data_IF_469081295374
#
_entry.id   IF_469081295374
#
_cell.length_a   1.000
_cell.length_b   1.000
_cell.length_c   1.000
_cell.angle_alpha   90.00
_cell.angle_beta   90.00
_cell.angle_gamma   90.00
#
_symmetry.space_group_name_H-M   'P 1'
#
loop_
_entity.id
_entity.type
_entity.pdbx_description
1 polymer ?
#
# COMPACT_ATOMS: atom_id res chain seq x y z
N UNK A 1 -20.65 25.96 -2.60
CA UNK A 1 -20.38 25.17 -2.49
C UNK A 1 -18.77 24.99 -2.78
N UNK A 2 -18.02 24.62 -1.81
CA UNK A 2 -16.66 24.57 -1.91
C UNK A 2 -15.99 23.53 -2.58
N UNK A 3 -15.13 24.04 -3.76
CA UNK A 3 -14.89 22.85 -4.68
C UNK A 3 -13.14 22.98 -4.62
N UNK A 4 -13.10 21.74 -3.81
CA UNK A 4 -11.29 21.69 -4.50
C UNK A 4 -10.46 21.22 -5.83
N UNK A 5 -9.62 21.52 -6.31
CA UNK A 5 -9.04 20.46 -7.30
C UNK A 5 -7.91 20.91 -7.08
N UNK A 6 -7.59 19.49 -7.14
CA UNK A 6 -6.01 19.12 -7.52
C UNK A 6 -5.59 18.10 -8.05
N UNK A 7 -3.89 18.56 -9.49
CA UNK A 7 -3.49 17.46 -10.03
C UNK A 7 -2.74 16.19 -9.35
N UNK A 8 -3.31 15.05 -9.64
CA UNK A 8 -2.36 14.22 -9.05
C UNK A 8 -1.35 13.76 -9.67
N UNK A 9 -0.05 14.03 -9.36
CA UNK A 9 1.39 13.58 -10.54
C UNK A 9 1.64 12.12 -10.02
N UNK A 10 2.46 11.10 -10.82
CA UNK A 10 2.54 9.81 -10.30
C UNK A 10 3.74 9.77 -9.09
N UNK A 11 3.07 8.84 -8.46
CA UNK A 11 4.23 9.45 -7.15
C UNK A 11 4.60 7.53 -7.12
N UNK A 12 5.47 7.52 -6.62
CA UNK A 12 6.67 5.68 -7.09
C UNK A 12 5.98 5.31 -7.79
N UNK A 13 5.10 3.93 -7.84
CA UNK A 13 4.68 3.37 -8.55
C UNK A 13 3.59 3.14 -9.27
N UNK A 14 2.34 4.46 -8.17
CA UNK A 14 1.14 4.57 -8.65
C UNK A 14 1.02 5.30 -9.81
N UNK A 15 0.28 5.28 -10.77
CA UNK A 15 -0.17 6.34 -11.74
C UNK A 15 -0.94 7.15 -10.92
N UNK A 16 -0.56 8.80 -11.82
CA UNK A 16 -1.27 9.72 -11.46
C UNK A 16 -2.56 9.61 -12.81
N UNK A 17 -2.83 11.37 -13.37
CA UNK A 17 -3.33 11.93 -14.46
C UNK A 17 -2.58 12.96 -14.55
N UNK A 18 -2.18 13.51 -15.45
CA UNK A 18 -1.54 14.74 -15.37
C UNK A 18 -2.26 15.85 -16.52
N UNK A 19 -3.84 14.92 -16.79
CA UNK A 19 -4.38 16.02 -18.07
C UNK A 19 -5.85 16.37 -17.00
N UNK A 20 -6.34 15.65 -16.14
CA UNK A 20 -7.44 16.03 -15.38
C UNK A 20 -7.12 16.16 -13.79
N UNK A 21 -7.46 16.80 -12.72
CA UNK A 21 -7.31 17.25 -11.62
C UNK A 21 -8.41 16.38 -11.12
N UNK A 22 -8.18 15.50 -10.05
CA UNK A 22 -8.89 15.16 -8.38
C UNK A 22 -9.87 16.70 -8.15
N UNK A 23 -11.41 16.31 -8.23
CA UNK A 23 -12.49 17.07 -8.14
C UNK A 23 -12.66 16.70 -6.13
N UNK A 24 -13.10 18.01 -5.66
CA UNK A 24 -14.25 17.45 -4.83
C UNK A 24 -14.55 18.35 -4.36
N UNK A 25 -16.40 17.88 -4.88
CA UNK A 25 -17.08 19.10 -4.33
C UNK A 25 -17.85 18.87 -2.87
N UNK A 26 -17.77 19.73 -2.38
CA UNK A 26 -17.51 19.73 -1.16
C UNK A 26 -19.03 20.10 -0.59
N UNK A 27 -19.94 19.08 0.06
CA UNK A 27 -21.54 19.13 0.38
C UNK A 27 -22.58 19.83 -0.73
N UNK A 28 -22.11 19.03 -2.03
CA UNK A 28 -22.82 19.06 -3.21
C UNK A 28 -24.22 18.77 -3.05
N UNK A 29 -24.51 17.45 -2.08
CA UNK A 29 -25.69 17.25 -1.98
C UNK A 29 -26.06 17.52 -0.11
N UNK A 30 -25.96 18.39 0.10
CA UNK A 30 -26.14 18.64 1.65
C UNK A 30 -27.42 18.27 2.19
N UNK A 31 -28.24 18.22 1.60
CA UNK A 31 -29.87 18.21 1.95
C UNK A 31 -30.47 16.94 1.21
N UNK A 32 -29.61 15.59 0.75
CA UNK A 32 -30.55 14.85 0.43
C UNK A 32 -30.19 13.23 1.48
N UNK A 33 -31.26 13.74 2.24
CA UNK A 33 -31.92 12.13 3.06
C UNK A 33 -32.53 11.21 2.08
N UNK A 34 -32.09 11.05 0.56
CA UNK A 34 -32.35 10.54 -0.70
C UNK A 34 -32.14 9.22 -0.35
N UNK A 35 -33.04 8.26 -0.77
CA UNK A 35 -32.75 7.20 -1.21
C UNK A 35 -31.40 6.66 -1.66
N UNK A 36 -30.52 5.69 -1.43
CA UNK A 36 -29.14 5.73 -2.20
C UNK A 36 -29.97 5.34 -3.89
N UNK A 37 -30.80 4.73 -4.13
CA UNK A 37 -31.72 4.33 -5.70
C UNK A 37 -31.82 5.54 -6.32
N UNK A 38 -32.30 7.10 -5.60
CA UNK A 38 -32.56 8.39 -6.38
C UNK A 38 -31.43 8.75 -7.00
N UNK A 39 -30.22 8.74 -5.69
CA UNK A 39 -28.97 9.71 -6.35
C UNK A 39 -28.29 8.59 -7.58
N UNK A 40 -28.37 7.26 -7.44
CA UNK A 40 -28.00 6.20 -8.62
C UNK A 40 -29.02 7.09 -10.10
N UNK A 41 -30.12 6.68 -9.83
CA UNK A 41 -30.66 7.00 -10.91
C UNK A 41 -30.44 8.57 -11.77
N UNK A 42 -30.39 9.38 -11.02
CA UNK A 42 -29.88 11.08 -11.46
C UNK A 42 -28.30 10.64 -11.70
N UNK A 43 -27.69 9.88 -11.22
CA UNK A 43 -26.10 9.45 -11.83
C UNK A 43 -26.17 8.75 -13.25
N UNK A 44 -27.49 7.75 -13.52
CA UNK A 44 -27.54 7.37 -14.82
C UNK A 44 -27.79 8.23 -15.61
N UNK A 45 -29.18 9.09 -15.38
CA UNK A 45 -29.35 10.07 -16.35
C UNK A 45 -28.46 11.23 -16.58
N UNK A 46 -27.01 11.53 -16.07
CA UNK A 46 -26.07 12.21 -16.45
C UNK A 46 -24.53 11.30 -16.58
N UNK A 47 -25.16 9.98 -17.15
CA UNK A 47 -24.44 9.65 -17.57
C UNK A 47 -22.91 8.62 -17.09
N UNK A 48 -23.31 8.31 -15.67
CA UNK A 48 -23.15 7.76 -14.50
C UNK A 48 -23.79 6.30 -14.32
N UNK A 49 -23.56 5.05 -15.18
CA UNK A 49 -23.61 3.85 -14.84
C UNK A 49 -22.73 2.85 -13.88
N UNK A 50 -23.31 1.77 -13.89
CA UNK A 50 -22.28 0.57 -13.05
C UNK A 50 -22.33 1.23 -11.77
N UNK A 51 -23.27 1.69 -11.11
CA UNK A 51 -23.27 2.13 -9.77
C UNK A 51 -23.59 1.27 -9.10
N UNK A 52 -22.91 1.15 -7.65
CA UNK A 52 -22.99 0.21 -6.39
C UNK A 52 -23.00 0.84 -5.01
N UNK A 53 -23.15 0.46 -4.21
CA UNK A 53 -23.33 1.07 -3.03
C UNK A 53 -22.23 0.41 -1.93
N UNK A 54 -21.15 1.06 -1.29
CA UNK A 54 -19.98 0.23 -0.32
C UNK A 54 -18.93 1.56 0.14
N UNK A 55 -18.96 0.89 1.08
CA UNK A 55 -17.23 1.71 1.22
C UNK A 55 -16.18 2.01 0.55
N UNK A 56 -14.93 2.66 0.72
CA UNK A 56 -13.58 2.52 -0.25
C UNK A 56 -12.46 1.66 0.99
N UNK A 57 -11.91 1.06 -0.02
CA UNK A 57 -11.10 -0.02 0.06
C UNK A 57 -10.03 0.52 0.81
N UNK A 58 -9.10 0.04 2.14
CA UNK A 58 -8.38 0.49 2.91
C UNK A 58 -7.00 0.45 2.09
N UNK A 59 -6.96 -0.50 0.96
CA UNK A 59 -5.51 -0.39 0.32
C UNK A 59 -5.88 0.54 -0.84
N UNK A 60 -4.33 0.79 -1.62
CA UNK A 60 -4.69 1.67 -2.83
C UNK A 60 -4.64 0.68 -3.95
N UNK A 61 -6.20 1.27 -4.77
CA UNK A 61 -6.75 1.47 -5.81
C UNK A 61 -6.71 2.02 -6.43
N UNK A 62 -6.85 1.93 -7.87
CA UNK A 62 -7.42 2.85 -9.20
C UNK A 62 -8.10 1.97 -10.48
N UNK A 63 -8.82 2.63 -10.92
CA UNK A 63 -9.33 2.81 -12.46
C UNK A 63 -8.19 3.19 -13.64
N UNK A 64 -7.41 2.39 -14.57
CA UNK A 64 -6.81 2.55 -15.30
C UNK A 64 -7.21 3.40 -16.54
N UNK A 65 -8.66 2.73 -17.22
CA UNK A 65 -9.13 2.92 -18.18
C UNK A 65 -10.39 3.94 -17.88
N UNK A 66 -11.20 4.60 -16.77
CA UNK A 66 -12.18 5.56 -16.61
C UNK A 66 -11.88 6.01 -15.66
N UNK A 67 -12.75 7.14 -15.62
CA UNK A 67 -12.98 8.25 -13.81
C UNK A 67 -13.95 7.15 -13.32
N UNK A 68 -13.98 7.27 -12.16
CA UNK A 68 -15.06 7.51 -10.95
C UNK A 68 -15.55 8.48 -9.56
N UNK A 69 -16.82 8.58 -10.31
CA UNK A 69 -17.48 9.20 -8.95
C UNK A 69 -17.65 8.93 -7.61
N UNK A 70 -17.55 9.28 -6.64
CA UNK A 70 -17.55 8.67 -5.23
C UNK A 70 -18.38 9.25 -4.88
N UNK A 71 -20.12 9.23 -4.49
CA UNK A 71 -21.23 10.31 -3.60
C UNK A 71 -21.06 9.75 -2.13
N UNK A 72 -20.97 10.54 -1.21
CA UNK A 72 -20.68 10.14 0.04
C UNK A 72 -22.23 10.50 0.98
N UNK A 73 -23.21 9.50 0.91
CA UNK A 73 -24.28 8.85 1.25
C UNK A 73 -24.33 9.15 3.36
N UNK A 74 -23.52 8.83 3.60
CA UNK A 74 -23.58 8.99 5.25
C UNK A 74 -22.11 8.74 5.90
N UNK A 75 -21.66 9.18 7.04
CA UNK A 75 -20.78 9.72 7.63
C UNK A 75 -19.61 9.86 7.02
N UNK A 76 -18.28 9.87 7.33
CA UNK A 76 -17.02 10.57 7.20
C UNK A 76 -15.79 9.40 6.74
N UNK A 77 -15.08 9.85 6.47
CA UNK A 77 -13.56 8.94 5.84
C UNK A 77 -12.71 10.01 5.74
N UNK A 78 -11.56 9.83 6.04
CA UNK A 78 -10.26 10.13 5.59
C UNK A 78 -9.96 9.81 4.44
N UNK A 79 -9.66 9.68 3.28
CA UNK A 79 -9.54 9.27 1.78
C UNK A 79 -7.91 10.22 1.42
N UNK A 80 -6.87 9.00 1.33
CA UNK A 80 -5.72 9.38 0.29
C UNK A 80 -5.52 9.30 -1.00
N UNK A 81 -4.92 10.05 -1.76
CA UNK A 81 -5.36 9.98 -3.02
C UNK A 81 -3.76 10.03 -3.65
N UNK A 82 -3.36 9.36 -5.00
CA UNK A 82 -1.61 9.62 -5.43
C UNK A 82 -0.54 8.47 -5.42
N UNK A 83 -1.29 7.94 -3.91
CA UNK A 83 0.16 7.16 -3.58
C UNK A 83 0.36 7.63 -1.95
N UNK A 84 1.44 6.81 -1.39
CA UNK A 84 1.33 7.18 0.05
C UNK A 84 1.97 8.53 0.66
N UNK A 85 2.43 9.22 -0.13
CA UNK A 85 2.87 10.56 -0.18
C UNK A 85 1.76 11.24 -0.57
N UNK A 86 1.02 10.78 -1.00
CA UNK A 86 -0.34 11.57 -1.95
C UNK A 86 -1.37 12.98 -0.87
N UNK A 87 -2.08 13.63 -1.26
CA UNK A 87 -2.72 14.09 -0.48
C UNK A 87 -3.30 13.83 0.19
N UNK A 88 -4.06 13.91 1.76
CA UNK A 88 -5.17 13.25 2.25
C UNK A 88 -6.18 14.50 2.24
N UNK A 89 -7.70 13.88 2.47
CA UNK A 89 -8.62 14.88 2.35
C UNK A 89 -9.91 14.03 3.26
N UNK A 90 -9.97 15.07 4.08
CA UNK A 90 -11.26 14.52 4.92
C UNK A 90 -12.87 14.72 3.92
N UNK A 91 -13.87 13.49 3.69
CA UNK A 91 -14.90 13.35 2.81
C UNK A 91 -16.24 13.28 3.65
N UNK A 92 -17.13 14.28 3.87
CA UNK A 92 -17.92 13.93 4.80
C UNK A 92 -19.69 13.16 3.89
N UNK A 93 -20.61 12.73 4.54
CA UNK A 93 -22.03 12.74 3.60
C UNK A 93 -22.35 14.21 3.11
N UNK A 94 -22.57 14.10 1.95
CA UNK A 94 -22.98 15.12 0.78
C UNK A 94 -21.87 15.42 0.06
N UNK A 95 -20.55 15.10 0.47
CA UNK A 95 -19.53 15.66 -0.57
C UNK A 95 -19.93 14.53 -1.92
N UNK A 96 -18.91 14.94 -3.02
CA UNK A 96 -18.89 14.21 -4.41
C UNK A 96 -17.67 14.51 -4.87
N UNK A 97 -16.91 13.34 -4.94
CA UNK A 97 -15.93 13.32 -5.58
C UNK A 97 -15.99 12.82 -7.35
N UNK A 98 -14.93 13.51 -8.13
CA UNK A 98 -14.64 12.81 -9.04
C UNK A 98 -13.12 12.39 -9.43
N UNK A 99 -12.63 11.06 -9.31
CA UNK A 99 -11.32 10.75 -9.39
C UNK A 99 -11.25 10.39 -11.10
N UNK A 100 -10.34 11.46 -11.25
CA UNK A 100 -9.59 10.77 -12.99
C UNK A 100 -8.97 9.42 -12.87
N UNK A 101 -8.81 8.76 -14.42
CA UNK A 101 -8.63 7.81 -14.81
C UNK A 101 -7.07 7.49 -13.86
N UNK A 102 -6.50 6.52 -13.37
CA UNK A 102 -4.95 6.25 -12.79
C UNK A 102 -4.54 6.63 -11.41
N UNK A 103 -5.90 7.48 -10.83
CA UNK A 103 -5.88 8.35 -9.67
C UNK A 103 -5.88 7.24 -8.27
N UNK A 104 -4.57 6.65 -7.93
CA UNK A 104 -4.80 5.59 -6.86
C UNK A 104 -5.48 6.84 -5.51
N UNK A 105 -6.52 5.50 -4.97
CA UNK A 105 -7.08 6.22 -3.34
C UNK A 105 -7.21 5.41 -2.74
N UNK A 106 -7.00 5.15 -1.27
CA UNK A 106 -7.61 4.41 -0.10
C UNK A 106 -8.02 5.36 1.07
N UNK A 107 -8.75 4.32 1.98
CA UNK A 107 -9.19 5.07 3.22
C UNK A 107 -8.48 4.76 3.97
N UNK A 108 -8.10 5.90 4.79
CA UNK A 108 -6.80 5.67 6.43
C UNK A 108 -7.96 5.18 7.32
N UNK A 109 -9.39 5.37 7.46
CA UNK A 109 -10.04 5.05 8.29
C UNK A 109 -11.85 6.18 8.03
N UNK A 110 -12.86 5.32 8.59
CA UNK A 110 -13.86 5.74 8.20
C UNK A 110 -15.04 5.67 9.29
N UNK A 111 -16.30 6.21 9.63
CA UNK A 111 -16.81 5.89 10.20
C UNK A 111 -17.57 5.13 10.14
N UNK A 112 -18.23 4.55 11.42
CA UNK A 112 -19.24 3.08 11.24
C UNK A 112 -19.86 3.16 10.35
N UNK A 113 -21.07 4.50 10.33
CA UNK A 113 -21.99 4.65 9.31
C UNK A 113 -21.62 4.60 7.86
N UNK A 114 -20.11 4.72 7.51
CA UNK A 114 -19.59 5.07 6.46
C UNK A 114 -20.37 4.88 5.14
N UNK A 115 -20.69 5.60 4.27
CA UNK A 115 -21.81 4.82 3.14
C UNK A 115 -21.65 5.44 2.03
N UNK A 116 -20.66 5.50 1.10
CA UNK A 116 -20.76 5.83 -0.92
C UNK A 116 -21.40 5.03 -1.29
N UNK A 117 -21.64 6.20 -2.89
CA UNK A 117 -22.04 5.92 -3.83
C UNK A 117 -20.93 5.60 -5.22
N UNK A 118 -20.18 4.57 -5.56
CA UNK A 118 -19.80 4.51 -6.92
C UNK A 118 -20.33 4.55 -7.69
N UNK A 119 -19.85 5.42 -8.99
CA UNK A 119 -20.33 4.88 -10.91
C UNK A 119 -19.50 5.52 -11.58
N UNK A 120 -19.96 5.39 -12.96
CA UNK A 120 -18.72 5.30 -13.82
C UNK A 120 -19.38 5.95 -15.23
N UNK A 121 -18.72 6.52 -15.91
CA UNK A 121 -19.16 6.81 -17.36
C UNK A 121 -19.40 5.43 -17.83
N UNK A 122 -20.89 6.16 -19.04
CA UNK A 122 -21.89 4.82 -19.40
C UNK A 122 -21.50 3.56 -20.13
N UNK A 123 -20.15 4.01 -21.15
CA UNK A 123 -19.74 3.00 -21.99
C UNK A 123 -18.57 2.60 -21.54
N UNK A 124 -17.86 2.42 -20.43
CA UNK A 124 -16.57 1.73 -19.59
C UNK A 124 -17.06 0.84 -18.59
N UNK A 125 -17.00 -0.52 -18.82
CA UNK A 125 -16.80 -1.27 -17.42
C UNK A 125 -16.13 -1.01 -16.24
N UNK A 126 -15.76 -0.77 -15.51
CA UNK A 126 -14.88 -0.29 -14.71
C UNK A 126 -13.93 -1.78 -14.58
N UNK A 127 -12.69 -1.83 -15.21
CA UNK A 127 -12.00 -2.55 -14.84
C UNK A 127 -10.85 -1.85 -13.30
N UNK A 128 -10.67 -2.98 -12.46
CA UNK A 128 -9.82 -3.10 -11.52
C UNK A 128 -8.20 -3.55 -12.16
N UNK A 129 -7.52 -2.88 -12.39
CA UNK A 129 -5.99 -3.25 -12.51
C UNK A 129 -5.56 -4.28 -12.15
N UNK A 130 -5.79 -5.37 -11.99
CA UNK A 130 -5.32 -6.44 -11.27
C UNK A 130 -3.61 -6.78 -11.75
N UNK A 131 -3.63 -6.83 -12.91
CA UNK A 131 -1.96 -6.42 -13.74
C UNK A 131 -1.35 -5.50 -13.00
N UNK A 132 -1.19 -4.09 -12.77
CA UNK A 132 -0.73 -3.61 -12.26
C UNK A 132 -0.69 -3.90 -10.60
N UNK A 133 -1.60 -4.20 -9.79
CA UNK A 133 -1.58 -4.32 -8.53
C UNK A 133 -0.81 -5.88 -8.32
N UNK A 134 -0.50 -6.94 -9.10
CA UNK A 134 0.11 -8.00 -9.08
C UNK A 134 1.88 -7.36 -9.32
N UNK A 135 1.85 -6.47 -10.54
CA UNK A 135 3.16 -5.97 -10.99
C UNK A 135 3.60 -5.42 -9.97
N UNK A 136 2.97 -4.64 -9.43
CA UNK A 136 3.52 -3.39 -8.01
C UNK A 136 3.55 -4.63 -6.98
N UNK A 137 2.63 -5.71 -6.78
CA UNK A 137 3.48 -6.40 -5.41
C UNK A 137 4.77 -7.33 -6.30
N UNK A 138 4.88 -7.96 -6.89
CA UNK A 138 5.87 -8.66 -7.58
C UNK A 138 7.43 -7.32 -7.89
N UNK A 139 7.14 -6.73 -8.12
CA UNK A 139 8.14 -5.65 -9.25
C UNK A 139 8.51 -4.60 -7.61
N UNK A 140 7.56 -4.08 -7.62
CA UNK A 140 8.11 -3.35 -6.06
C UNK A 140 8.05 -4.36 -4.31
N UNK A 141 7.23 -5.22 -4.45
CA UNK A 141 7.44 -5.69 -2.88
C UNK A 141 9.03 -6.79 -3.20
N UNK A 142 8.74 -7.85 -4.12
CA UNK A 142 9.63 -8.78 -4.43
C UNK A 142 10.90 -8.22 -4.94
N UNK A 143 10.81 -7.12 -5.93
CA UNK A 143 12.10 -5.96 -6.18
C UNK A 143 12.87 -5.58 -4.78
N UNK A 144 12.50 -4.69 -3.88
CA UNK A 144 13.02 -4.75 -2.58
C UNK A 144 13.04 -6.02 -1.62
N UNK A 145 12.75 -6.59 -1.55
CA UNK A 145 12.97 -8.26 -0.70
C UNK A 145 14.10 -8.63 -1.39
N UNK A 146 14.19 -8.58 -2.76
CA UNK A 146 15.53 -9.17 -3.17
C UNK A 146 16.49 -7.99 -3.11
N UNK A 147 16.83 -6.88 -2.72
CA UNK A 147 17.91 -6.02 -2.24
C UNK A 147 17.70 -6.01 -0.76
N UNK A 148 17.03 -6.40 0.00
CA UNK A 148 17.41 -6.52 1.34
C UNK A 148 18.45 -6.92 1.81
N UNK A 149 19.14 -6.94 2.85
CA UNK A 149 20.31 -7.73 3.59
C UNK A 149 20.15 -8.86 4.10
N UNK A 150 21.50 -9.70 4.46
CA UNK A 150 21.10 -10.64 4.74
C UNK A 150 19.91 -11.07 5.98
N UNK A 151 19.72 -10.43 7.32
CA UNK A 151 18.63 -10.72 8.02
C UNK A 151 17.44 -11.07 7.39
N UNK A 152 16.89 -10.19 6.24
CA UNK A 152 15.43 -10.61 5.95
C UNK A 152 15.03 -11.63 5.91
N UNK A 153 16.02 -12.17 4.66
CA UNK A 153 16.45 -13.76 4.14
C UNK A 153 16.52 -14.50 5.43
N UNK A 154 17.15 -14.42 6.72
CA UNK A 154 16.94 -15.54 7.81
C UNK A 154 15.57 -15.48 7.86
N UNK A 155 14.89 -13.68 8.40
CA UNK A 155 13.89 -14.18 9.33
C UNK A 155 12.82 -14.39 7.87
N UNK A 156 12.70 -14.55 6.58
CA UNK A 156 12.02 -14.80 5.71
C UNK A 156 11.85 -16.29 5.33
N UNK A 157 12.93 -17.64 5.68
CA UNK A 157 13.50 -18.37 5.30
C UNK A 157 13.91 -19.47 6.58
N UNK A 158 13.40 -18.37 7.67
CA UNK A 158 13.34 -19.29 9.00
C UNK A 158 11.78 -20.24 9.28
N UNK A 159 12.11 -21.44 9.68
CA UNK A 159 11.24 -22.55 10.29
C UNK A 159 10.41 -22.19 11.73
N UNK A 160 11.04 -21.54 12.28
CA UNK A 160 11.16 -21.00 13.52
C UNK A 160 10.48 -19.75 14.62
N UNK A 161 10.15 -18.98 13.52
CA UNK A 161 9.44 -17.58 13.76
C UNK A 161 8.40 -17.12 12.61
N UNK A 162 6.92 -16.95 12.98
CA UNK A 162 5.96 -16.77 12.21
C UNK A 162 5.90 -15.36 12.49
N UNK A 163 5.39 -14.18 11.40
CA UNK A 163 5.11 -13.15 11.35
C UNK A 163 4.10 -12.65 12.04
N UNK A 164 3.26 -13.73 12.66
CA UNK A 164 1.86 -13.19 13.39
C UNK A 164 2.27 -14.05 14.35
N UNK A 165 2.23 -13.31 16.18
CA UNK A 165 2.48 -11.96 15.86
C UNK A 165 3.96 -11.16 15.39
N UNK A 166 4.25 -10.11 15.08
CA UNK A 166 5.04 -9.71 14.51
C UNK A 166 6.26 -9.79 15.29
N UNK A 167 7.72 -10.61 14.96
CA UNK A 167 8.46 -11.09 16.01
C UNK A 167 9.32 -10.04 16.82
N UNK A 168 10.28 -10.07 17.87
CA UNK A 168 10.97 -9.27 18.40
C UNK A 168 12.26 -9.13 17.37
N UNK A 169 12.28 -9.80 16.79
CA UNK A 169 13.94 -9.83 15.89
C UNK A 169 15.56 -9.36 16.61
N UNK A 170 14.91 -9.90 17.96
CA UNK A 170 15.97 -9.86 19.42
C UNK A 170 17.30 -10.97 18.72
N UNK A 171 16.83 -12.09 17.80
CA UNK A 171 18.13 -13.12 17.95
C UNK A 171 17.93 -13.40 16.12
N UNK A 172 18.81 -13.84 15.88
CA UNK A 172 19.16 -14.74 14.30
C UNK A 172 18.58 -16.16 14.61
N UNK A 173 17.43 -16.07 13.08
CA UNK A 173 17.04 -17.62 13.93
C UNK A 173 17.86 -18.36 12.74
N UNK A 174 17.32 -20.11 12.77
CA UNK A 174 18.28 -20.54 11.73
C UNK A 174 17.12 -20.60 10.60
N UNK A 175 17.73 -20.89 9.29
CA UNK A 175 17.43 -20.06 8.14
C UNK A 175 18.01 -20.98 7.06
N UNK A 176 16.84 -22.25 6.14
CA UNK A 176 17.51 -22.28 5.27
C UNK A 176 17.86 -21.61 3.91
N UNK A 177 17.74 -19.84 3.60
CA UNK A 177 18.04 -19.11 2.90
C UNK A 177 17.60 -19.37 1.16
N UNK A 178 16.49 -20.66 1.07
CA UNK A 178 15.65 -21.12 0.38
C UNK A 178 14.28 -20.51 0.68
N UNK A 179 14.17 -20.40 -0.41
CA UNK A 179 11.89 -20.14 -0.63
C UNK A 179 11.71 -21.33 -1.09
N UNK A 180 10.00 -21.94 -1.09
CA UNK A 180 9.53 -22.67 -1.66
C UNK A 180 8.72 -22.22 -3.04
N UNK A 181 9.04 -22.55 -4.16
CA UNK A 181 7.97 -22.11 -5.91
C UNK A 181 7.53 -23.00 -5.63
N UNK A 182 6.08 -22.44 -5.80
CA UNK A 182 4.66 -23.45 -6.04
C UNK A 182 4.92 -23.79 -7.38
N UNK A 183 5.88 -23.11 -8.52
CA UNK A 183 5.49 -23.06 -10.06
C UNK A 183 6.44 -24.21 -10.27
N UNK A 184 7.76 -24.28 -9.56
CA UNK A 184 9.07 -25.35 -10.05
C UNK A 184 8.83 -26.42 -9.21
N UNK A 185 7.26 -26.48 -8.09
CA UNK A 185 7.42 -27.73 -7.15
C UNK A 185 8.97 -27.55 -5.97
N UNK A 186 9.83 -26.63 -6.21
CA UNK A 186 10.98 -27.11 -5.33
C UNK A 186 11.49 -25.89 -4.43
N UNK A 187 12.32 -25.94 -3.92
CA UNK A 187 13.02 -24.96 -2.82
C UNK A 187 13.97 -24.33 -3.41
N UNK A 188 13.84 -22.93 -3.85
CA UNK A 188 15.17 -22.47 -4.53
C UNK A 188 16.11 -21.22 -3.91
N UNK A 189 16.88 -21.20 -3.75
CA UNK A 189 18.14 -20.45 -3.20
C UNK A 189 17.49 -18.96 -3.77
N UNK A 190 17.01 -18.23 -2.50
CA UNK A 190 16.58 -17.01 -2.42
C UNK A 190 17.79 -15.94 -3.14
N UNK A 191 19.32 -16.51 -3.15
CA UNK A 191 20.02 -15.26 -3.75
C UNK A 191 20.73 -16.04 -5.19
N UNK A 192 19.58 -17.11 -5.75
CA UNK A 192 20.27 -17.51 -7.20
C UNK A 192 20.08 -16.84 -8.16
N UNK A 193 21.24 -16.88 -9.20
CA UNK A 193 21.47 -16.20 -10.03
C UNK A 193 19.90 -15.94 -11.11
N UNK A 194 19.67 -16.99 -11.54
CA UNK A 194 18.32 -16.96 -12.45
C UNK A 194 16.96 -16.75 -11.31
N UNK A 195 17.15 -16.28 -10.10
CA UNK A 195 15.96 -16.23 -9.19
C UNK A 195 15.20 -14.81 -9.70
N UNK A 196 13.78 -15.74 -9.30
CA UNK A 196 12.81 -14.59 -10.51
C UNK A 196 11.96 -14.15 -9.33
N UNK A 197 12.78 -14.19 -8.28
CA UNK A 197 12.17 -13.17 -7.12
C UNK A 197 12.29 -11.84 -7.64
N UNK A 198 11.07 -11.07 -7.42
CA UNK A 198 11.01 -9.26 -7.94
C UNK A 198 11.02 -9.46 -9.34
N UNK A 199 10.85 -10.58 -10.21
CA UNK A 199 10.54 -10.27 -11.65
C UNK A 199 9.24 -11.39 -12.09
N UNK A 200 9.07 -12.14 -11.46
CA UNK A 200 7.79 -13.39 -12.15
C UNK A 200 7.25 -13.79 -10.77
N UNK A 201 7.30 -13.32 -9.14
CA UNK A 201 6.91 -13.44 -7.94
C UNK A 201 7.41 -12.68 -6.54
N UNK A 202 7.08 -12.52 -5.67
CA UNK A 202 7.21 -12.37 -4.07
C UNK A 202 7.26 -13.19 -3.24
N UNK A 203 8.28 -13.01 -2.36
CA UNK A 203 7.95 -14.42 -0.94
C UNK A 203 7.23 -13.67 0.09
N UNK A 204 6.15 -15.07 0.62
CA UNK A 204 5.54 -14.96 0.90
C UNK A 204 5.75 -15.37 2.36
N UNK A 205 5.48 -15.19 3.78
CA UNK A 205 5.43 -15.38 4.89
C UNK A 205 4.40 -15.14 5.71
N UNK A 206 3.17 -15.64 5.47
CA UNK A 206 1.89 -15.59 6.41
C UNK A 206 1.38 -16.18 7.85
N UNK A 207 0.62 -15.85 7.85
CA UNK A 207 0.17 -15.90 9.82
C UNK A 207 0.17 -17.21 9.86
N UNK A 208 0.12 -18.60 9.20
CA UNK A 208 0.20 -19.88 9.38
C UNK A 208 1.69 -20.45 8.69
N UNK A 209 2.27 -20.17 8.09
CA UNK A 209 3.24 -20.63 6.90
C UNK A 209 4.88 -20.51 7.67
N UNK A 210 5.16 -21.40 7.77
CA UNK A 210 6.43 -21.77 7.89
C UNK A 210 7.29 -22.35 6.80
N UNK A 211 8.64 -20.97 6.94
CA UNK A 211 9.06 -20.73 5.79
C UNK A 211 8.70 -19.49 4.47
N UNK A 212 9.73 -19.28 3.70
CA UNK A 212 9.03 -18.56 2.34
C UNK A 212 8.32 -19.33 1.36
N UNK A 213 7.34 -18.50 1.02
CA UNK A 213 6.89 -19.02 -0.05
C UNK A 213 6.75 -17.86 -1.30
N UNK A 214 7.01 -18.66 -2.69
CA UNK A 214 6.56 -17.89 -3.49
C UNK A 214 5.46 -17.43 -4.60
N UNK A 215 4.73 -16.61 -4.44
CA UNK A 215 3.06 -15.80 -4.51
C UNK A 215 3.07 -14.95 -5.82
N UNK A 216 2.09 -15.09 -6.57
CA UNK A 216 1.87 -14.45 -7.65
C UNK A 216 0.42 -13.89 -7.14
N UNK A 217 0.54 -12.23 -7.28
CA UNK A 217 -0.97 -11.77 -6.58
C UNK A 217 -0.06 -11.17 -5.07
N UNK A 218 -1.60 -9.93 -4.88
CA UNK A 218 -1.40 -9.42 -3.33
C UNK A 218 -2.07 -10.14 -2.63
N UNK A 219 -1.52 -11.18 -1.84
CA UNK A 219 -1.67 -12.17 -1.28
C UNK A 219 -1.58 -11.96 0.43
N UNK A 220 -2.06 -11.77 1.88
CA UNK A 220 -1.56 -11.49 2.76
C UNK A 220 -1.35 -10.14 3.35
N UNK A 221 -1.37 -9.27 2.70
CA UNK A 221 -0.41 -7.78 2.92
C UNK A 221 -0.54 -7.55 4.22
N UNK A 222 -1.21 -7.44 5.17
CA UNK A 222 -1.04 -6.53 6.05
C UNK A 222 -0.11 -7.75 6.87
N UNK A 223 -0.07 -8.52 7.80
CA UNK A 223 0.76 -9.23 8.75
C UNK A 223 2.18 -9.16 8.54
N UNK A 224 2.64 -9.28 6.67
CA UNK A 224 3.62 -9.10 6.33
C UNK A 224 4.45 -7.86 6.27
N UNK A 225 3.75 -6.97 5.91
CA UNK A 225 3.70 -5.16 6.41
C UNK A 225 3.83 -4.80 7.56
N UNK A 226 3.47 -5.51 8.73
CA UNK A 226 3.35 -4.80 9.77
C UNK A 226 4.66 -5.79 10.34
N UNK A 227 5.41 -7.30 10.22
CA UNK A 227 6.54 -7.43 10.39
C UNK A 227 7.85 -7.10 10.07
N UNK A 228 7.57 -6.52 8.54
CA UNK A 228 8.35 -5.72 8.06
C UNK A 228 8.76 -4.36 8.38
N UNK A 229 7.98 -3.36 8.75
CA UNK A 229 7.79 -2.35 9.98
C UNK A 229 8.80 -2.52 10.73
N UNK A 230 7.88 -3.57 12.02
CA UNK A 230 8.72 -4.09 13.04
C UNK A 230 10.43 -4.19 12.56
N UNK A 231 10.71 -4.80 11.75
CA UNK A 231 11.93 -5.26 11.57
C UNK A 231 12.66 -3.97 10.95
N UNK A 232 12.16 -3.50 10.13
CA UNK A 232 13.04 -1.83 9.59
C UNK A 232 12.97 -0.56 10.44
N UNK A 233 11.91 -0.83 11.67
CA UNK A 233 12.28 0.21 12.57
C UNK A 233 13.61 -0.40 13.88
N UNK A 234 13.70 -1.17 13.99
CA UNK A 234 14.81 -2.23 14.84
C UNK A 234 16.13 -2.18 14.34
N UNK A 235 16.41 -1.96 12.78
CA UNK A 235 17.36 -1.83 12.55
C UNK A 235 17.87 -0.46 12.03
N UNK A 236 17.11 0.60 11.81
CA UNK A 236 17.23 1.93 12.08
C UNK A 236 17.58 2.50 12.85
N UNK A 237 17.10 1.74 14.24
CA UNK A 237 17.40 2.25 15.74
C UNK A 237 18.77 1.40 16.19
N UNK A 238 19.27 0.32 15.60
CA UNK A 238 20.38 -0.05 15.57
C UNK A 238 21.41 1.00 15.01
N UNK A 239 21.06 0.96 13.80
CA UNK A 239 22.16 1.98 13.14
C UNK A 239 22.50 2.92 13.36
N UNK A 240 21.44 3.69 14.70
CA UNK A 240 21.68 5.16 14.74
C UNK A 240 22.39 4.53 16.45
N UNK A 241 21.87 3.53 17.06
CA UNK A 241 23.16 3.35 18.49
C UNK A 241 24.51 3.36 17.62
N UNK A 242 24.60 2.15 16.74
CA UNK A 242 25.71 2.01 15.75
C UNK A 242 26.65 3.22 15.35
N UNK A 243 26.05 4.05 14.90
CA UNK A 243 26.80 5.67 14.89
C UNK A 243 26.63 6.40 15.84
N UNK A 244 25.76 6.34 16.86
CA UNK A 244 26.11 7.22 18.31
C UNK A 244 27.70 6.74 18.78
N UNK A 245 27.62 5.23 19.10
CA UNK A 245 28.95 4.45 19.49
C UNK A 245 29.93 4.74 18.67
N UNK A 246 30.00 4.82 17.66
CA UNK A 246 31.31 5.10 16.35
C UNK A 246 32.00 6.74 16.66
N UNK A 247 31.07 7.41 16.72
CA UNK A 247 31.10 8.95 16.99
C UNK A 247 31.61 9.11 18.17
N UNK A 248 31.38 8.60 19.74
CA UNK A 248 31.56 8.62 21.23
C UNK A 248 33.18 7.98 20.92
N UNK A 249 33.47 6.67 19.95
CA UNK A 249 34.83 6.10 20.15
C UNK A 249 35.57 6.88 18.80
N UNK A 250 35.44 8.09 18.47
CA UNK A 250 36.12 8.80 17.59
C UNK A 250 36.53 10.05 18.40
N UNK A 251 35.24 9.98 19.30
CA UNK A 251 35.66 11.81 20.09
C UNK A 251 36.92 11.35 21.57
N UNK A 252 36.20 9.77 21.87
CA UNK A 252 37.50 9.49 22.93
C UNK A 252 38.75 9.40 22.51
N UNK A 253 38.98 8.74 21.29
CA UNK A 253 40.24 8.94 20.41
C UNK A 253 40.92 10.32 20.57
N UNK A 254 40.28 11.17 19.70
CA UNK A 254 40.53 12.37 19.87
C UNK A 254 41.00 12.70 21.07
N UNK A 255 40.40 12.70 22.33
CA UNK A 255 40.77 13.01 23.57
C UNK A 255 42.08 12.52 23.98
N UNK A 256 42.16 11.45 23.60
CA UNK A 256 44.01 10.60 24.01
C UNK A 256 44.62 10.95 23.53
N UNK A 257 44.12 11.37 22.13
CA UNK A 257 45.63 11.61 21.34
C UNK A 257 46.09 13.68 20.98
N UNK A 258 45.03 13.57 22.19
CA UNK A 258 45.57 15.30 22.84
C UNK A 258 47.26 15.45 23.48
N UNK A 259 47.50 16.36 22.59
CA UNK A 259 49.22 16.96 23.60
C UNK A 259 48.32 17.09 24.64
N UNK A 260 49.30 16.40 25.59
CA UNK A 260 49.46 16.81 27.19
C UNK A 260 50.11 18.49 27.02
N UNK A 261 49.27 19.25 27.02
CA UNK A 261 50.20 20.81 27.41
C UNK A 261 50.49 20.65 28.73
#
# INVERSE_FOLDING_TARGET
MEIIQKMISLQDYLPGNPYYPLLIYKQALINSNEPSKVIQSRLEQNNWSHSWVDGIYDFHHYHSNTHEVLVITSGDCQVQFGGENGPIYMINQGDVIIIPAGVAHKSLGKSNNFQCIGAYPLDVAPELDWDTINQQWIKGVGGAQKKLPMRVVYEYCSTDVLFNPPPKFTSRPQSSMTLYNHRTSKYEDWFAIDSKLGIDFTAHKGENHYGATATFGAVGGHTELDAMKALYEIRINEFFEFKSQATAYLEYDHQLVAPLI
#
